data_IF_588347220636
#
_entry.id   IF_588347220636
#
_cell.length_a   1.000
_cell.length_b   1.000
_cell.length_c   1.000
_cell.angle_alpha   90.00
_cell.angle_beta   90.00
_cell.angle_gamma   90.00
#
_symmetry.space_group_name_H-M   'P 1'
#
loop_
_entity.id
_entity.type
_entity.pdbx_description
1 polymer ?
#
# COMPACT_ATOMS: atom_id res chain seq x y z
N UNK A 1 21.27 2.09 -5.31
CA UNK A 1 20.79 2.84 -4.45
C UNK A 1 19.40 2.86 -3.85
N UNK A 2 18.72 3.15 -3.23
CA UNK A 2 17.64 2.96 -2.55
C UNK A 2 16.69 4.38 -2.56
N UNK A 3 16.36 4.65 -3.95
CA UNK A 3 15.55 5.69 -3.80
C UNK A 3 14.67 5.93 -2.80
N UNK A 4 15.05 6.95 -1.79
CA UNK A 4 14.07 7.55 -0.61
C UNK A 4 12.74 7.84 -0.93
N UNK A 5 11.63 7.81 -0.79
CA UNK A 5 10.42 7.80 -1.05
C UNK A 5 10.50 9.13 -0.32
N UNK A 6 10.34 10.47 -1.26
CA UNK A 6 9.95 11.88 -0.64
C UNK A 6 9.14 12.24 0.60
N UNK A 7 9.28 12.50 1.89
CA UNK A 7 8.75 12.48 2.98
C UNK A 7 7.72 13.80 2.60
N UNK A 8 7.84 14.88 2.33
CA UNK A 8 7.16 16.02 1.83
C UNK A 8 6.14 16.18 1.20
N UNK A 9 6.08 15.38 0.18
CA UNK A 9 4.73 15.12 -0.34
C UNK A 9 3.17 14.25 0.34
N UNK A 10 4.23 13.14 1.53
CA UNK A 10 3.23 12.54 2.32
C UNK A 10 2.89 14.18 3.47
N UNK A 11 3.40 14.48 4.19
CA UNK A 11 3.02 15.62 5.16
C UNK A 11 2.27 16.91 4.45
N UNK A 12 1.91 16.89 2.80
CA UNK A 12 1.13 17.79 2.33
C UNK A 12 -0.05 17.08 2.12
N UNK A 13 0.15 15.48 1.84
CA UNK A 13 -1.41 15.50 1.46
C UNK A 13 -2.29 15.53 2.89
N UNK A 14 -1.27 14.59 3.90
CA UNK A 14 -2.06 14.49 5.42
C UNK A 14 -2.67 15.99 5.57
N UNK A 15 -1.74 16.96 5.12
CA UNK A 15 -2.26 18.47 5.99
C UNK A 15 -3.55 18.89 5.16
N UNK A 16 -3.81 18.36 4.35
CA UNK A 16 -5.17 18.34 3.17
C UNK A 16 -6.29 17.92 3.80
N UNK A 17 -6.52 17.31 4.82
CA UNK A 17 -7.22 16.37 5.97
C UNK A 17 -7.57 17.48 6.94
N UNK A 18 -8.06 18.55 6.98
CA UNK A 18 -8.49 19.45 8.18
C UNK A 18 -8.96 19.13 9.29
N UNK A 19 -9.67 17.99 9.28
CA UNK A 19 -10.68 17.36 10.95
C UNK A 19 -9.88 16.49 11.23
N UNK A 20 -8.43 16.45 11.16
CA UNK A 20 -7.73 14.69 11.69
C UNK A 20 -6.58 15.69 12.26
N UNK A 21 -6.57 15.45 13.57
CA UNK A 21 -4.73 15.83 14.13
C UNK A 21 -4.19 14.40 13.98
N UNK A 22 -3.11 14.82 13.21
CA UNK A 22 -1.74 14.02 12.55
C UNK A 22 -0.90 13.99 14.03
N UNK A 23 -0.55 12.71 14.77
CA UNK A 23 1.07 12.86 15.55
C UNK A 23 1.85 12.94 15.23
N UNK A 24 2.98 13.62 15.90
CA UNK A 24 4.20 13.77 15.42
C UNK A 24 4.88 13.13 14.48
N UNK A 25 4.55 11.73 14.25
CA UNK A 25 5.44 10.38 13.82
C UNK A 25 4.01 9.91 12.75
N UNK A 26 3.23 10.29 12.49
CA UNK A 26 2.14 9.85 11.60
C UNK A 26 2.37 9.70 10.22
N UNK A 27 3.80 10.01 10.38
CA UNK A 27 4.12 10.43 8.48
C UNK A 27 5.04 9.45 8.25
N UNK A 28 5.54 9.42 9.10
CA UNK A 28 6.70 7.78 9.03
C UNK A 28 5.30 6.45 9.11
N UNK A 29 4.93 6.34 9.82
CA UNK A 29 4.12 5.35 10.07
C UNK A 29 3.28 4.69 8.59
N UNK A 30 2.74 6.17 7.63
CA UNK A 30 1.94 6.15 6.88
C UNK A 30 2.91 5.92 5.73
N UNK A 31 4.17 6.37 5.98
CA UNK A 31 5.54 6.15 4.95
C UNK A 31 5.72 4.75 5.03
N UNK A 32 6.03 4.07 6.24
CA UNK A 32 6.21 2.47 6.36
C UNK A 32 5.31 1.85 6.03
N UNK A 33 3.55 2.00 6.04
CA UNK A 33 2.66 1.07 5.56
C UNK A 33 2.81 1.59 3.45
N UNK A 34 3.07 2.56 3.14
CA UNK A 34 3.31 2.64 2.09
C UNK A 34 3.87 1.65 1.17
N UNK A 35 5.40 1.87 1.98
CA UNK A 35 5.95 0.86 1.73
C UNK A 35 5.79 -0.85 1.69
N UNK A 36 5.42 -1.15 2.64
CA UNK A 36 5.15 -2.70 2.67
C UNK A 36 3.70 -2.98 1.58
N UNK A 37 2.97 -1.85 1.66
CA UNK A 37 2.24 -2.08 0.78
C UNK A 37 2.83 -2.35 -1.04
N UNK A 38 3.23 -1.27 -1.11
CA UNK A 38 4.07 -1.64 -2.38
C UNK A 38 4.80 -2.99 -2.76
N UNK A 39 5.27 -3.16 -1.74
CA UNK A 39 5.85 -4.38 -1.65
C UNK A 39 4.86 -5.13 -2.22
N UNK A 40 4.18 -6.01 -1.47
CA UNK A 40 3.02 -6.78 -0.99
C UNK A 40 2.56 -6.54 -2.38
N UNK A 41 1.91 -5.50 -3.12
CA UNK A 41 1.61 -5.37 -4.43
C UNK A 41 2.19 -5.80 -5.15
N UNK A 42 3.67 -5.42 -5.51
CA UNK A 42 4.19 -5.76 -6.43
C UNK A 42 4.72 -7.44 -6.43
N UNK A 43 4.49 -8.14 -5.07
CA UNK A 43 5.13 -9.35 -5.22
C UNK A 43 3.59 -10.40 -5.67
N UNK A 44 2.59 -9.73 -5.34
CA UNK A 44 1.61 -10.28 -5.41
C UNK A 44 1.26 -10.20 -7.12
N UNK A 45 1.22 -9.55 -7.41
CA UNK A 45 1.28 -8.68 -9.18
C UNK A 45 2.35 -9.75 -10.00
N UNK A 46 3.69 -9.56 -9.35
CA UNK A 46 4.43 -10.95 -10.16
C UNK A 46 4.19 -11.97 -9.79
N UNK A 47 3.45 -12.67 -8.98
CA UNK A 47 2.68 -14.18 -8.37
C UNK A 47 1.66 -14.00 -10.43
N UNK A 48 1.23 -13.06 -9.89
CA UNK A 48 -0.45 -13.28 -10.97
C UNK A 48 0.00 -12.99 -12.29
N UNK A 49 1.16 -12.60 -12.72
CA UNK A 49 1.88 -12.46 -13.94
C UNK A 49 2.13 -13.55 -14.43
N UNK A 50 3.26 -14.57 -13.75
CA UNK A 50 3.38 -16.20 -13.54
C UNK A 50 1.80 -16.74 -14.16
N UNK A 51 1.38 -16.57 -12.97
CA UNK A 51 -0.05 -17.64 -13.18
C UNK A 51 -0.30 -17.05 -14.74
N UNK A 52 -0.81 -15.69 -15.10
CA UNK A 52 -1.12 -15.47 -16.05
C UNK A 52 -0.13 -15.89 -17.83
N UNK A 53 1.09 -16.39 -17.32
CA UNK A 53 2.12 -16.82 -18.62
C UNK A 53 2.46 -15.48 -18.93
N UNK A 54 2.46 -14.08 -18.43
CA UNK A 54 2.96 -13.09 -19.02
C UNK A 54 4.79 -12.93 -18.43
N UNK A 55 5.34 -12.31 -19.42
CA UNK A 55 6.62 -11.74 -19.01
C UNK A 55 6.78 -10.76 -18.60
N UNK A 56 5.55 -9.86 -18.43
CA UNK A 56 5.62 -8.36 -17.78
C UNK A 56 4.45 -8.13 -17.03
N UNK A 57 4.82 -7.30 -15.86
CA UNK A 57 3.80 -6.81 -15.04
C UNK A 57 2.82 -5.81 -15.74
N UNK A 58 1.52 -6.49 -16.41
CA UNK A 58 0.72 -5.52 -16.92
C UNK A 58 -0.16 -4.70 -15.69
N UNK A 59 -0.73 -3.51 -16.20
CA UNK A 59 -2.13 -2.84 -15.58
C UNK A 59 -2.62 -3.42 -14.83
N UNK A 60 -3.28 -4.65 -15.83
CA UNK A 60 -4.23 -5.63 -15.50
C UNK A 60 -4.36 -6.11 -13.96
N UNK A 61 -3.11 -7.01 -13.78
CA UNK A 61 -2.74 -8.04 -12.94
C UNK A 61 -2.56 -7.19 -11.72
N UNK A 62 -1.81 -5.55 -11.91
CA UNK A 62 -2.17 -5.14 -10.64
C UNK A 62 -3.16 -4.23 -10.39
N UNK A 63 -4.42 -4.43 -11.16
CA UNK A 63 -5.82 -3.92 -10.90
C UNK A 63 -6.47 -4.61 -10.41
N UNK A 64 -6.08 -6.19 -10.71
CA UNK A 64 -6.95 -7.73 -10.16
C UNK A 64 -6.13 -7.23 -8.66
N UNK A 65 -5.02 -7.32 -8.34
CA UNK A 65 -4.63 -7.72 -7.14
C UNK A 65 -4.60 -6.47 -6.13
N UNK A 66 -5.12 -5.44 -6.85
CA UNK A 66 -5.16 -3.95 -5.60
C UNK A 66 -6.77 -4.12 -5.34
N UNK A 67 -7.75 -4.52 -5.62
CA UNK A 67 -8.51 -5.20 -5.30
C UNK A 67 -8.65 -6.21 -3.95
N UNK A 68 -8.61 -6.81 -4.50
CA UNK A 68 -7.81 -8.24 -3.48
C UNK A 68 -7.40 -7.55 -2.26
N UNK A 69 -6.08 -7.40 -2.33
CA UNK A 69 -5.11 -6.84 -1.14
C UNK A 69 -6.23 -5.46 -0.07
N UNK A 70 -6.88 -4.83 -1.17
CA UNK A 70 -7.57 -3.80 -0.13
C UNK A 70 -8.58 -4.50 0.77
N UNK A 71 -9.53 -5.34 -0.03
CA UNK A 71 -10.30 -6.13 0.65
C UNK A 71 -9.90 -6.88 1.63
N UNK A 72 -8.77 -7.49 1.54
CA UNK A 72 -7.90 -8.35 2.41
C UNK A 72 -7.48 -7.79 4.37
N UNK A 73 -7.02 -6.73 3.94
CA UNK A 73 -6.47 -5.56 4.83
C UNK A 73 -8.14 -5.38 5.31
N UNK A 74 -8.71 -4.87 4.84
CA UNK A 74 -9.94 -4.69 5.59
C UNK A 74 -10.67 -5.76 6.62
N UNK A 75 -10.51 -6.86 6.19
CA UNK A 75 -10.92 -8.37 6.86
C UNK A 75 -10.07 -8.82 8.37
N UNK A 76 -8.78 -8.93 7.62
CA UNK A 76 -8.22 -8.95 8.86
C UNK A 76 -7.59 -7.94 9.93
N UNK A 77 -7.96 -6.91 9.27
CA UNK A 77 -7.18 -5.53 10.71
C UNK A 77 -9.23 -6.02 11.08
N UNK A 78 -10.20 -5.97 10.77
CA UNK A 78 -11.42 -6.20 11.57
C UNK A 78 -11.23 -7.63 12.40
N UNK A 79 -10.23 -8.53 12.27
CA UNK A 79 -10.32 -9.78 12.83
C UNK A 79 -9.18 -9.60 14.35
N UNK A 80 -8.21 -8.53 13.65
CA UNK A 80 -7.03 -8.41 15.02
C UNK A 80 -7.89 -7.76 16.04
N UNK A 81 -8.93 -6.52 15.90
CA UNK A 81 -8.84 -6.03 16.44
C UNK A 81 -10.33 -6.56 17.37
N UNK A 82 -10.72 -7.74 17.36
CA UNK A 82 -11.71 -8.46 18.05
C UNK A 82 -11.21 -9.45 18.84
N UNK A 83 -10.09 -9.69 19.01
CA UNK A 83 -9.15 -10.60 20.61
C UNK A 83 -8.44 -9.70 21.12
#
# INVERSE_FOLDING_TARGET
MLKKISRNNLKSILKKKPNVRFGANADLMVHLNLLLFLHRLAEESRAKAFEDKTATIKPLHVKAVSKVIIYLRFLCKARLFRQ
#
